data_IF_358294048310
#
_entry.id   IF_358294048310
#
_cell.length_a   1.000
_cell.length_b   1.000
_cell.length_c   1.000
_cell.angle_alpha   90.00
_cell.angle_beta   90.00
_cell.angle_gamma   90.00
#
_symmetry.space_group_name_H-M   'P 1'
#
loop_
_entity.id
_entity.type
_entity.pdbx_description
1 polymer ?
#
# COMPACT_ATOMS: atom_id res chain seq x y z
N UNK A 1 -1.96 -21.83 1.40
CA UNK A 1 -2.70 -20.98 2.25
C UNK A 1 -3.88 -20.14 1.32
N UNK A 2 -4.59 -20.08 1.03
CA UNK A 2 -5.71 -19.35 0.02
C UNK A 2 -6.17 -18.85 1.00
N UNK A 3 -7.00 -17.34 -0.47
CA UNK A 3 -6.96 -15.95 0.62
C UNK A 3 -8.85 -16.44 1.92
N UNK A 4 -9.44 -17.26 0.95
CA UNK A 4 -10.61 -17.66 1.49
C UNK A 4 -10.58 -18.69 2.99
N UNK A 5 -8.95 -18.50 3.48
CA UNK A 5 -8.72 -19.21 5.04
C UNK A 5 -8.72 -17.92 6.15
N UNK A 6 -9.36 -16.47 5.50
CA UNK A 6 -9.44 -15.69 6.91
C UNK A 6 -10.58 -15.45 6.99
N UNK A 7 -11.28 -15.49 7.98
CA UNK A 7 -12.66 -14.51 8.39
C UNK A 7 -12.56 -13.69 8.46
N UNK A 8 -13.21 -12.28 8.31
CA UNK A 8 -13.30 -11.21 8.11
C UNK A 8 -12.68 -10.78 9.54
N UNK A 9 -13.08 -11.10 10.79
CA UNK A 9 -12.98 -10.56 12.27
C UNK A 9 -11.24 -10.68 11.92
N UNK A 10 -10.51 -11.86 11.57
CA UNK A 10 -9.28 -11.97 11.70
C UNK A 10 -8.70 -11.56 10.78
N UNK A 11 -8.92 -10.34 9.71
CA UNK A 11 -7.93 -9.40 9.40
C UNK A 11 -7.81 -8.56 10.36
N UNK A 12 -6.68 -8.81 10.67
CA UNK A 12 -5.80 -8.01 11.25
C UNK A 12 -4.34 -8.08 11.16
N UNK A 13 -3.57 -6.86 10.76
CA UNK A 13 -2.16 -6.67 10.35
C UNK A 13 -1.37 -8.28 11.47
N UNK A 14 -1.66 -7.60 12.89
CA UNK A 14 -0.67 -8.72 13.81
C UNK A 14 -1.06 -9.82 13.27
N UNK A 15 -2.48 -10.55 13.13
CA UNK A 15 -2.46 -11.90 13.25
C UNK A 15 -2.21 -12.42 11.28
N UNK A 16 -2.64 -11.98 10.65
CA UNK A 16 -1.97 -12.09 9.30
C UNK A 16 -0.20 -12.75 9.36
N UNK A 17 0.12 -11.46 9.74
CA UNK A 17 1.53 -11.50 9.84
C UNK A 17 2.09 -13.07 10.60
N UNK A 18 1.52 -12.78 12.09
CA UNK A 18 1.65 -13.93 12.94
C UNK A 18 1.75 -15.40 12.04
N UNK A 19 0.76 -15.31 11.73
CA UNK A 19 0.19 -16.88 11.08
C UNK A 19 0.92 -17.17 9.80
N UNK A 20 1.54 -16.32 9.08
CA UNK A 20 2.28 -16.28 7.74
C UNK A 20 3.75 -17.10 8.59
N UNK A 21 4.18 -16.20 9.45
CA UNK A 21 5.37 -16.79 10.36
C UNK A 21 5.62 -17.58 10.89
N UNK A 22 4.80 -18.15 11.49
CA UNK A 22 4.49 -19.74 11.97
C UNK A 22 4.17 -20.67 10.46
N UNK A 23 3.54 -19.99 9.79
CA UNK A 23 3.47 -21.39 8.58
C UNK A 23 4.93 -20.91 7.25
N UNK A 24 5.44 -20.31 7.23
CA UNK A 24 6.51 -19.77 6.51
C UNK A 24 7.82 -19.68 7.03
N UNK A 25 8.22 -19.97 8.29
CA UNK A 25 9.27 -19.35 9.01
C UNK A 25 10.37 -18.95 8.75
N UNK A 26 11.12 -19.35 8.13
CA UNK A 26 12.30 -19.70 7.22
C UNK A 26 12.26 -19.03 5.45
N UNK A 27 11.42 -18.68 5.45
CA UNK A 27 10.82 -18.30 3.82
C UNK A 27 11.25 -16.96 3.69
N UNK A 28 12.20 -16.61 2.85
CA UNK A 28 12.44 -15.43 2.76
C UNK A 28 10.78 -14.45 2.32
N UNK A 29 10.37 -13.48 3.22
CA UNK A 29 9.04 -13.00 3.06
C UNK A 29 10.17 -11.54 1.72
N UNK A 30 10.65 -10.43 2.30
CA UNK A 30 11.63 -9.59 2.08
C UNK A 30 12.45 -9.48 1.47
N UNK A 31 13.08 -8.98 0.32
CA UNK A 31 13.93 -8.81 -0.33
C UNK A 31 14.35 -7.00 -0.77
N UNK A 32 15.46 -6.35 -0.37
CA UNK A 32 15.82 -5.47 -0.91
C UNK A 32 16.65 -5.19 -1.50
N UNK A 33 16.35 -4.70 -3.20
CA UNK A 33 17.23 -4.89 -4.46
C UNK A 33 18.60 -4.08 -4.03
N UNK A 34 18.12 -2.72 -3.11
CA UNK A 34 19.30 -1.46 -3.12
C UNK A 34 20.50 -1.63 -2.41
N UNK A 35 20.34 -2.95 -1.09
CA UNK A 35 21.51 -3.66 -0.85
C UNK A 35 21.47 -4.66 -0.15
N UNK A 36 21.11 -5.44 -1.28
CA UNK A 36 20.59 -6.97 -1.15
C UNK A 36 20.26 -7.71 0.20
N UNK A 37 19.68 -7.01 1.11
CA UNK A 37 18.83 -7.63 2.53
C UNK A 37 18.04 -8.34 2.64
N UNK A 38 17.92 -9.53 3.05
CA UNK A 38 16.58 -10.10 2.85
C UNK A 38 16.14 -10.68 4.15
N UNK A 39 14.94 -10.48 5.02
CA UNK A 39 14.46 -11.07 5.91
C UNK A 39 13.20 -12.27 5.86
N UNK A 40 12.99 -13.12 6.39
CA UNK A 40 12.92 -14.18 6.57
C UNK A 40 11.22 -13.54 6.91
N UNK A 41 9.74 -14.75 6.85
CA UNK A 41 8.97 -14.27 7.76
C UNK A 41 8.63 -14.20 9.78
N UNK A 42 9.61 -14.99 10.09
CA UNK A 42 10.15 -14.82 10.91
C UNK A 42 10.86 -13.27 11.33
N UNK A 43 11.92 -13.33 10.84
CA UNK A 43 12.83 -12.26 11.06
C UNK A 43 11.70 -10.61 10.81
N UNK A 44 10.55 -10.73 10.43
CA UNK A 44 9.80 -9.66 9.75
C UNK A 44 8.60 -9.53 10.85
N UNK A 45 8.31 -10.49 10.91
CA UNK A 45 7.73 -10.69 12.34
C UNK A 45 8.52 -9.90 13.48
N UNK A 46 9.56 -10.61 14.17
CA UNK A 46 10.37 -10.24 15.22
C UNK A 46 10.77 -8.71 14.79
N UNK A 47 11.05 -8.72 13.67
CA UNK A 47 11.54 -6.86 13.31
C UNK A 47 10.50 -6.27 14.02
N UNK A 48 9.00 -6.02 13.20
CA UNK A 48 7.82 -5.61 13.63
C UNK A 48 7.62 -5.84 14.82
N UNK A 49 7.77 -6.74 15.75
CA UNK A 49 7.21 -6.47 17.49
C UNK A 49 8.56 -5.56 17.89
N UNK A 50 9.60 -5.57 17.58
CA UNK A 50 10.40 -4.85 17.93
C UNK A 50 9.81 -3.34 17.56
N UNK A 51 9.68 -3.13 16.47
CA UNK A 51 9.37 -1.64 16.11
C UNK A 51 7.92 -1.12 16.99
N UNK A 52 6.70 -2.13 17.00
CA UNK A 52 5.72 -1.90 17.83
C UNK A 52 6.26 -1.51 19.42
N UNK A 53 7.14 -2.64 20.00
CA UNK A 53 7.33 -1.82 21.30
C UNK A 53 8.46 -0.83 21.63
N UNK A 54 9.55 -0.61 20.72
CA UNK A 54 10.18 0.33 20.66
C UNK A 54 9.13 1.43 20.70
N UNK A 55 7.94 1.84 19.91
CA UNK A 55 7.21 3.12 19.73
C UNK A 55 6.59 3.61 20.69
N UNK A 56 5.59 1.96 21.54
CA UNK A 56 5.20 1.82 22.78
C UNK A 56 5.95 2.25 23.60
N UNK A 57 7.55 2.03 24.11
CA UNK A 57 7.97 3.04 24.52
C UNK A 57 8.69 4.22 24.94
N UNK A 58 8.09 4.96 24.18
CA UNK A 58 7.99 6.41 23.93
C UNK A 58 6.94 7.14 23.76
N UNK A 59 6.07 6.18 24.38
CA UNK A 59 4.25 6.53 24.27
C UNK A 59 3.51 6.92 23.35
N UNK A 60 3.93 5.86 22.08
CA UNK A 60 2.74 5.78 21.07
C UNK A 60 1.83 4.28 21.10
N UNK A 61 0.76 4.71 21.17
CA UNK A 61 -0.05 3.70 21.61
C UNK A 61 -1.45 3.51 20.41
N UNK A 62 -2.11 2.66 20.88
CA UNK A 62 -3.62 2.12 19.95
C UNK A 62 -4.31 3.52 20.14
N UNK A 63 -4.80 3.49 18.64
CA UNK A 63 -5.20 4.77 17.91
C UNK A 63 -4.53 6.27 17.61
N UNK A 64 -3.26 6.15 18.29
CA UNK A 64 -2.13 7.67 17.79
C UNK A 64 -1.62 6.95 16.39
N UNK A 65 -1.87 8.63 15.93
CA UNK A 65 -1.55 8.71 14.90
C UNK A 65 0.23 8.75 14.34
N UNK A 66 1.03 8.23 13.13
CA UNK A 66 2.10 8.25 13.07
C UNK A 66 2.51 8.10 11.78
N UNK A 67 3.17 9.58 11.28
CA UNK A 67 3.64 9.32 9.67
C UNK A 67 4.43 8.80 9.24
N UNK A 68 4.65 8.42 8.44
CA UNK A 68 5.75 7.52 7.58
C UNK A 68 6.23 8.64 6.43
N UNK A 69 7.21 9.33 6.14
CA UNK A 69 7.83 9.67 5.70
C UNK A 69 8.87 9.23 4.91
N UNK A 70 8.91 8.03 4.22
CA UNK A 70 10.19 7.53 3.71
C UNK A 70 10.15 7.21 2.33
N UNK A 71 11.28 6.86 1.55
CA UNK A 71 11.08 6.03 0.33
C UNK A 71 10.90 4.55 0.71
N UNK A 72 10.53 3.89 -0.55
CA UNK A 72 10.85 2.57 -0.45
C UNK A 72 12.13 1.45 0.17
N UNK A 73 11.76 1.18 1.47
CA UNK A 73 12.96 0.25 2.18
C UNK A 73 12.28 -0.73 2.55
N UNK A 74 13.28 -1.46 3.37
CA UNK A 74 12.67 -2.81 4.44
C UNK A 74 11.99 -1.89 5.79
N UNK A 75 12.64 -0.84 6.49
CA UNK A 75 12.48 -0.02 7.54
C UNK A 75 11.04 1.06 7.05
N UNK A 76 10.55 0.64 5.84
CA UNK A 76 9.16 1.27 5.59
C UNK A 76 8.17 0.32 6.06
N UNK A 77 8.71 -1.01 5.67
CA UNK A 77 7.62 -1.78 5.62
C UNK A 77 7.82 -2.53 7.13
N UNK A 78 8.50 -2.47 7.88
CA UNK A 78 8.33 -2.61 9.22
C UNK A 78 7.72 -1.92 9.73
N UNK A 79 8.44 -0.15 10.26
CA UNK A 79 7.34 0.64 10.69
C UNK A 79 5.92 0.34 10.00
N UNK A 80 5.22 -0.15 8.88
CA UNK A 80 3.87 0.22 8.75
C UNK A 80 3.48 -1.41 9.61
N UNK A 81 4.54 -2.04 9.46
CA UNK A 81 4.23 -3.50 10.46
C UNK A 81 3.89 -3.32 11.96
N UNK A 82 4.74 -2.57 12.87
CA UNK A 82 4.69 -2.16 13.68
C UNK A 82 3.86 -1.30 14.34
N UNK A 83 3.99 -0.35 13.69
CA UNK A 83 2.46 0.60 14.18
C UNK A 83 0.95 -0.44 13.92
N UNK A 84 0.91 -0.85 13.10
CA UNK A 84 -0.21 -1.87 12.77
C UNK A 84 -0.40 -2.93 14.03
N UNK A 85 1.00 -3.57 14.72
CA UNK A 85 0.24 -4.31 15.68
C UNK A 85 0.66 -3.88 16.59
N UNK A 86 0.93 -2.57 17.07
CA UNK A 86 0.40 -1.58 18.27
C UNK A 86 -1.23 -1.18 17.77
N UNK A 87 -1.69 -1.17 16.90
CA UNK A 87 -2.98 -0.90 16.72
C UNK A 87 -2.99 0.84 16.63
N UNK A 88 -1.59 1.08 16.71
CA UNK A 88 -1.33 3.21 15.89
C UNK A 88 -1.84 3.34 14.82
N UNK A 89 -2.36 4.23 14.12
CA UNK A 89 -2.65 4.27 12.75
C UNK A 89 -1.47 5.04 11.96
N UNK A 90 -1.09 4.21 10.65
CA UNK A 90 -0.11 4.57 9.82
C UNK A 90 -0.97 5.54 9.24
N UNK A 91 0.04 6.82 8.51
CA UNK A 91 0.25 7.74 7.54
C UNK A 91 1.37 7.72 6.63
N UNK A 92 0.77 6.70 5.59
CA UNK A 92 1.85 6.96 4.78
C UNK A 92 2.24 8.55 4.14
N UNK A 93 3.61 9.31 4.02
CA UNK A 93 3.29 10.67 3.15
C UNK A 93 3.89 10.19 2.12
N UNK A 94 3.45 10.94 0.89
CA UNK A 94 4.50 11.16 -0.31
C UNK A 94 5.61 12.03 -0.11
N UNK A 95 6.50 10.94 -0.45
CA UNK A 95 7.55 11.64 -0.57
C UNK A 95 8.07 12.50 -1.67
N UNK A 96 7.54 13.50 -2.08
CA UNK A 96 7.61 14.54 -3.26
C UNK A 96 6.93 15.76 -2.10
N UNK A 97 6.34 15.68 -1.14
CA UNK A 97 5.39 16.70 0.00
C UNK A 97 6.28 17.32 0.39
N UNK A 98 6.08 18.75 0.08
CA UNK A 98 6.87 20.27 0.93
C UNK A 98 6.17 21.04 1.58
N UNK A 99 6.84 21.95 2.14
CA UNK A 99 6.36 23.40 2.73
C UNK A 99 4.78 23.34 3.35
N UNK A 100 3.89 23.98 2.33
CA UNK A 100 2.32 23.89 2.69
C UNK A 100 1.71 22.57 2.69
N UNK A 101 2.45 21.44 1.41
CA UNK A 101 1.08 20.35 1.30
C UNK A 101 1.93 19.43 2.14
N UNK A 102 3.29 19.05 2.86
CA UNK A 102 3.74 18.42 3.66
C UNK A 102 3.18 19.04 5.52
N UNK A 103 3.06 20.24 5.73
CA UNK A 103 2.19 20.70 6.67
C UNK A 103 0.53 20.46 6.98
N UNK A 104 0.26 20.34 5.76
CA UNK A 104 -1.35 19.90 5.23
C UNK A 104 -1.54 18.47 6.21
N UNK A 105 -0.52 17.70 5.25
CA UNK A 105 -0.73 16.25 5.46
C UNK A 105 -0.96 15.81 7.22
N UNK A 106 0.30 16.51 7.59
CA UNK A 106 0.82 16.18 9.10
C UNK A 106 -0.02 16.96 10.38
N UNK A 107 -0.98 17.86 9.75
CA UNK A 107 -2.14 18.25 10.45
C UNK A 107 -3.00 17.93 10.29
N UNK A 108 -3.40 17.66 9.05
CA UNK A 108 -4.78 17.23 8.87
C UNK A 108 -5.06 15.41 9.61
N UNK A 109 -4.28 14.81 9.57
CA UNK A 109 -4.18 13.84 10.20
C UNK A 109 -4.20 13.55 11.51
N UNK A 110 -3.95 15.01 12.00
CA UNK A 110 -3.12 14.58 13.36
C UNK A 110 -2.09 14.10 14.42
N UNK A 111 -1.04 13.92 12.95
CA UNK A 111 -0.23 12.69 13.28
C UNK A 111 0.86 13.63 14.79
N UNK A 112 0.92 12.76 15.45
CA UNK A 112 2.01 13.14 16.80
C UNK A 112 3.04 12.57 16.77
N UNK A 113 3.24 11.84 15.74
CA UNK A 113 5.01 11.25 15.91
C UNK A 113 5.13 11.17 13.52
N UNK A 114 6.42 11.25 13.98
CA UNK A 114 7.11 11.14 12.49
C UNK A 114 8.11 9.87 12.15
N UNK A 115 8.25 9.26 11.15
CA UNK A 115 9.59 8.16 10.84
C UNK A 115 9.68 8.97 9.89
N UNK A 116 10.63 9.47 9.58
CA UNK A 116 11.50 9.85 8.78
C UNK A 116 12.52 9.74 8.51
N UNK A 117 12.81 9.27 6.90
CA UNK A 117 14.09 9.20 6.00
C UNK A 117 14.90 9.92 6.41
N UNK A 118 16.32 10.02 6.79
CA UNK A 118 17.43 11.02 6.85
C UNK A 118 17.67 11.95 5.75
N UNK A 119 17.35 11.90 4.30
CA UNK A 119 17.34 12.47 3.15
C UNK A 119 16.17 13.36 2.93
N UNK A 120 14.96 13.18 3.82
CA UNK A 120 13.79 14.05 3.59
C UNK A 120 13.67 14.81 5.24
N UNK A 121 14.65 14.73 5.67
CA UNK A 121 14.74 15.53 7.35
C UNK A 121 14.61 17.04 7.38
N UNK A 122 15.32 17.47 6.19
CA UNK A 122 15.20 19.15 5.61
C UNK A 122 13.63 19.74 5.33
N UNK A 123 13.55 18.64 4.97
CA UNK A 123 11.75 19.36 4.16
C UNK A 123 10.64 19.02 5.73
N UNK A 124 11.23 17.83 6.77
CA UNK A 124 10.23 18.27 7.75
C UNK A 124 10.59 19.51 8.61
N UNK A 125 11.67 19.60 8.58
CA UNK A 125 12.54 20.80 9.56
C UNK A 125 11.67 22.23 9.21
N UNK A 126 11.81 22.14 7.72
CA UNK A 126 10.93 23.68 7.42
C UNK A 126 9.35 23.95 7.81
N UNK A 127 8.43 22.60 8.68
CA UNK A 127 7.27 22.77 8.56
C UNK A 127 7.32 22.68 10.21
N UNK A 128 8.23 22.22 10.50
CA UNK A 128 8.00 21.31 11.91
C UNK A 128 7.69 22.67 13.28
N UNK A 129 8.23 23.59 12.97
CA UNK A 129 7.73 24.35 14.13
C UNK A 129 6.32 25.27 13.54
N UNK A 130 5.48 24.83 13.11
CA UNK A 130 3.92 25.01 12.85
C UNK A 130 3.11 23.65 13.25
N UNK A 131 4.15 22.43 13.95
CA UNK A 131 3.26 21.45 13.69
C UNK A 131 2.99 20.85 15.48
N UNK A 132 2.27 21.34 16.31
CA UNK A 132 2.50 21.69 17.83
C UNK A 132 2.16 20.54 18.40
N UNK A 133 1.48 19.24 17.39
CA UNK A 133 1.23 18.01 18.06
C UNK A 133 2.43 17.16 17.45
N UNK A 134 3.20 16.99 16.49
CA UNK A 134 4.05 15.83 16.77
C UNK A 134 5.22 16.70 17.48
N UNK A 135 5.11 15.58 18.55
CA UNK A 135 6.18 15.54 20.02
C UNK A 135 7.05 14.22 19.27
N UNK A 136 7.02 13.47 18.58
CA UNK A 136 8.44 12.29 18.45
C UNK A 136 9.14 12.26 17.04
N UNK A 137 10.27 12.33 16.79
CA UNK A 137 10.79 12.14 15.50
C UNK A 137 11.60 11.02 15.50
N UNK A 138 11.13 10.27 14.49
CA UNK A 138 11.62 8.81 14.82
C UNK A 138 13.16 9.23 13.15
N UNK A 139 13.83 8.63 13.41
CA UNK A 139 14.72 9.29 12.60
C UNK A 139 15.46 7.91 11.33
N UNK A 140 15.36 7.55 10.43
CA UNK A 140 15.80 6.69 9.71
C UNK A 140 16.93 6.82 8.66
N UNK A 141 18.05 6.77 9.32
CA UNK A 141 19.55 6.34 8.64
C UNK A 141 19.63 5.56 7.91
N UNK A 142 19.44 6.00 6.70
CA UNK A 142 19.79 5.31 5.54
C UNK A 142 21.96 5.21 5.45
N UNK A 143 22.66 4.12 4.53
CA UNK A 143 23.47 3.91 4.60
C UNK A 143 24.16 5.08 3.84
N UNK A 144 24.13 6.47 3.64
CA UNK A 144 24.52 7.80 2.79
C UNK A 144 24.90 8.25 3.88
N UNK A 145 26.44 8.60 3.65
CA UNK A 145 27.19 9.59 4.90
C UNK A 145 26.79 11.17 4.52
N UNK A 146 26.17 11.61 5.46
CA UNK A 146 25.64 13.15 5.74
C UNK A 146 24.55 13.39 5.80
N UNK A 147 23.92 12.02 6.31
CA UNK A 147 22.45 12.12 6.24
C UNK A 147 22.20 13.12 7.38
N UNK A 148 21.48 14.39 7.19
CA UNK A 148 20.72 15.22 8.33
C UNK A 148 20.49 14.71 9.29
N UNK A 149 21.30 15.58 10.59
CA UNK A 149 20.57 15.16 11.65
C UNK A 149 20.02 16.34 11.96
N UNK A 150 18.06 15.52 12.53
CA UNK A 150 17.42 16.67 13.16
C UNK A 150 17.66 16.82 14.23
N UNK A 151 18.04 18.11 14.55
CA UNK A 151 18.58 18.77 15.93
C UNK A 151 16.93 18.46 17.16
N UNK A 152 18.32 18.61 18.65
CA UNK A 152 17.39 18.24 19.65
C UNK A 152 16.52 19.66 19.63
N UNK A 153 15.00 19.58 20.38
CA UNK A 153 14.24 20.74 20.74
C UNK A 153 13.50 20.57 21.91
N UNK A 154 13.05 21.24 22.70
CA UNK A 154 12.31 21.37 24.02
C UNK A 154 10.70 20.81 22.99
N UNK A 155 10.21 21.00 22.21
CA UNK A 155 8.75 20.73 21.29
C UNK A 155 8.57 19.40 21.40
N UNK A 156 9.73 18.48 21.03
CA UNK A 156 9.91 17.52 20.57
C UNK A 156 11.12 16.49 20.54
N UNK A 157 10.94 15.07 20.90
CA UNK A 157 11.96 14.24 21.66
C UNK A 157 12.79 13.55 19.66
N UNK A 158 13.98 13.41 19.73
CA UNK A 158 14.57 12.65 18.53
C UNK A 158 14.63 11.52 18.86
N UNK A 159 14.61 10.70 17.99
CA UNK A 159 14.75 8.99 18.38
C UNK A 159 15.73 8.64 17.21
N UNK A 160 16.61 8.10 16.99
CA UNK A 160 16.96 6.81 16.04
C UNK A 160 16.36 5.87 15.34
N UNK A 161 16.05 5.68 14.67
CA UNK A 161 15.03 4.77 14.76
C UNK A 161 15.79 3.14 14.89
N UNK A 162 17.26 2.57 14.66
CA UNK A 162 17.59 1.67 14.39
C UNK A 162 18.10 1.45 16.43
N UNK A 163 18.66 2.36 16.59
CA UNK A 163 18.99 2.32 18.12
C UNK A 163 17.89 2.07 19.14
N UNK A 164 16.23 2.83 18.80
CA UNK A 164 15.68 2.50 19.27
C UNK A 164 14.83 0.87 18.91
N UNK A 165 14.88 0.56 18.15
CA UNK A 165 13.87 -0.73 17.66
C UNK A 165 15.31 -1.88 18.25
N UNK A 166 16.59 -1.61 18.13
CA UNK A 166 17.35 -2.62 18.45
C UNK A 166 17.11 -2.42 19.88
N UNK A 167 16.94 -1.78 20.59
CA UNK A 167 16.78 -2.34 22.14
C UNK A 167 15.41 -2.06 22.84
N UNK A 168 14.66 -2.53 21.95
CA UNK A 168 13.30 -3.10 22.24
C UNK A 168 12.83 -4.53 22.11
N UNK A 169 12.05 -4.82 22.79
CA UNK A 169 11.94 -6.36 22.94
C UNK A 169 11.03 -6.92 21.57
N UNK A 170 11.60 -8.49 21.33
CA UNK A 170 10.79 -9.24 20.05
C UNK A 170 9.84 -9.87 20.18
N UNK A 171 9.65 -9.91 21.77
CA UNK A 171 8.12 -10.44 21.88
C UNK A 171 6.60 -9.84 21.12
N UNK A 172 5.40 -10.55 20.89
CA UNK A 172 4.70 -10.23 20.07
C UNK A 172 3.72 -8.65 21.40
N UNK A 173 3.34 -7.47 21.24
CA UNK A 173 2.96 -6.66 21.68
C UNK A 173 1.81 -7.00 21.98
N UNK A 174 1.41 -6.65 23.57
CA UNK A 174 -0.31 -7.32 23.99
C UNK A 174 -0.75 -6.24 23.96
N UNK A 175 -1.50 -5.98 22.81
CA UNK A 175 -2.23 -5.34 22.66
C UNK A 175 -3.77 -5.57 21.48
N UNK A 176 -4.92 -5.63 22.41
CA UNK A 176 -5.86 -5.79 21.60
C UNK A 176 -6.33 -5.64 20.03
N UNK A 177 -6.42 -5.99 18.92
CA UNK A 177 -6.02 -5.02 17.81
C UNK A 177 -7.25 -5.58 16.90
N UNK A 178 -8.88 -4.79 17.08
CA UNK A 178 -10.00 -5.77 16.13
C UNK A 178 -9.33 -5.83 14.47
N UNK A 179 -10.13 -5.99 13.38
CA UNK A 179 -10.64 -5.95 12.21
C UNK A 179 -11.00 -4.63 11.94
N UNK A 180 -12.11 -4.02 12.69
CA UNK A 180 -12.57 -2.68 12.68
C UNK A 180 -11.72 -1.30 12.69
N UNK A 181 -10.67 -1.74 13.33
CA UNK A 181 -9.52 -0.52 14.32
C UNK A 181 -9.09 -0.05 13.04
N UNK A 182 -8.57 1.45 12.88
CA UNK A 182 -8.11 1.97 11.70
C UNK A 182 -6.63 1.90 11.67
N UNK A 183 -6.29 1.15 10.86
CA UNK A 183 -5.04 0.83 10.62
C UNK A 183 -4.19 2.18 9.90
N UNK A 184 -5.14 2.93 8.58
CA UNK A 184 -4.11 3.84 8.28
C UNK A 184 -4.90 4.99 7.85
N UNK A 185 -4.36 6.21 7.13
CA UNK A 185 -5.15 7.25 6.51
C UNK A 185 -4.09 7.61 5.36
N UNK A 186 -5.28 7.11 4.04
CA UNK A 186 -4.86 6.58 2.91
C UNK A 186 -4.88 8.48 1.88
N UNK A 187 -3.98 9.04 1.81
CA UNK A 187 -4.18 10.25 1.30
C UNK A 187 -4.53 10.12 -0.27
N UNK A 188 -5.09 10.72 -0.97
CA UNK A 188 -5.99 11.10 -1.90
C UNK A 188 -5.28 11.65 -3.37
N UNK A 189 -5.19 11.38 -4.39
CA UNK A 189 -4.11 12.81 -5.15
C UNK A 189 -4.76 14.03 -5.39
N UNK A 190 -6.40 14.03 -4.92
CA UNK A 190 -7.64 15.06 -4.82
C UNK A 190 -7.54 16.33 -6.22
N UNK A 191 -8.40 15.59 -7.52
CA UNK A 191 -8.96 16.19 -8.44
C UNK A 191 -9.45 17.47 -8.64
N UNK A 192 -10.38 17.19 -7.55
CA UNK A 192 -11.41 18.89 -7.10
C UNK A 192 -11.54 19.44 -6.20
N UNK A 193 -9.89 19.43 -5.37
CA UNK A 193 -10.40 20.09 -3.79
C UNK A 193 -8.76 19.40 -3.31
N UNK A 194 -8.59 19.97 -1.93
CA UNK A 194 -7.45 19.47 -1.19
C UNK A 194 -7.50 17.94 -0.68
N UNK A 195 -6.12 17.25 -0.72
CA UNK A 195 -6.09 15.85 -0.28
C UNK A 195 -6.65 15.21 0.81
N UNK A 196 -7.68 14.20 0.28
CA UNK A 196 -8.61 13.74 1.75
C UNK A 196 -7.89 12.49 2.48
N UNK A 197 -7.63 12.30 3.56
CA UNK A 197 -7.71 11.37 4.11
C UNK A 197 -8.24 10.23 4.61
N UNK A 198 -8.69 9.33 3.16
CA UNK A 198 -9.69 8.14 3.81
C UNK A 198 -8.77 7.34 4.70
N UNK A 199 -10.11 7.09 5.51
CA UNK A 199 -9.68 6.08 6.24
C UNK A 199 -9.83 4.56 6.31
N UNK A 200 -9.04 3.64 6.63
CA UNK A 200 -9.15 2.13 6.14
C UNK A 200 -8.74 1.65 7.43
N UNK A 201 -9.26 0.60 7.51
CA UNK A 201 -9.50 -0.29 8.75
C UNK A 201 -8.73 -1.21 8.73
N UNK A 202 -7.95 -1.96 9.33
CA UNK A 202 -7.38 -3.60 9.18
C UNK A 202 -7.98 -4.04 8.35
N UNK A 203 -9.38 -4.57 8.66
CA UNK A 203 -10.32 -5.54 7.38
C UNK A 203 -9.97 -4.47 6.05
N UNK A 204 -10.24 -3.34 5.78
CA UNK A 204 -10.76 -2.94 4.41
C UNK A 204 -9.37 -2.53 3.77
N UNK A 205 -8.20 -2.32 4.78
CA UNK A 205 -6.85 -2.37 4.05
C UNK A 205 -6.18 -3.64 3.66
N UNK A 206 -6.22 -4.96 4.22
CA UNK A 206 -6.08 -5.98 3.81
C UNK A 206 -7.07 -6.91 2.96
N UNK A 207 -8.22 -5.90 2.86
CA UNK A 207 -9.13 -6.91 1.42
C UNK A 207 -8.39 -6.15 0.51
N UNK A 208 -7.82 -5.58 0.40
CA UNK A 208 -6.64 -4.85 -1.17
C UNK A 208 -6.52 -6.45 -1.38
N UNK A 209 -5.43 -7.06 -0.15
CA UNK A 209 -4.25 -8.17 -0.86
C UNK A 209 -5.31 -9.57 -0.84
N UNK A 210 -6.09 -9.69 -0.26
CA UNK A 210 -7.33 -11.06 -0.33
C UNK A 210 -7.96 -10.86 -1.58
N UNK A 211 -8.43 -9.56 -1.64
CA UNK A 211 -9.14 -9.60 -3.32
C UNK A 211 -8.22 -9.59 -4.38
N UNK A 212 -6.76 -9.15 -4.35
CA UNK A 212 -5.82 -9.41 -5.60
C UNK A 212 -5.68 -10.59 -5.58
N UNK A 213 -5.43 -11.42 -4.45
CA UNK A 213 -4.97 -12.94 -4.76
C UNK A 213 -6.07 -13.88 -4.95
N UNK A 214 -7.25 -13.93 -4.74
CA UNK A 214 -8.66 -14.39 -4.94
C UNK A 214 -8.82 -14.23 -6.50
N UNK A 215 -8.82 -13.22 -6.85
CA UNK A 215 -8.96 -12.55 -8.14
C UNK A 215 -8.07 -13.33 -9.72
N UNK A 216 -6.90 -13.16 -9.18
CA UNK A 216 -5.55 -13.38 -10.08
C UNK A 216 -4.90 -14.64 -9.93
N UNK A 217 -5.41 -15.06 -8.96
CA UNK A 217 -5.07 -16.34 -8.61
C UNK A 217 -3.30 -16.73 -8.05
N UNK A 218 -2.90 -15.68 -7.20
CA UNK A 218 -1.54 -15.36 -6.27
C UNK A 218 -1.42 -16.42 -5.66
N UNK A 219 -0.19 -17.23 -5.18
CA UNK A 219 0.64 -18.13 -4.68
C UNK A 219 1.64 -17.71 -3.94
N UNK A 220 1.53 -18.36 -3.06
CA UNK A 220 2.83 -18.40 -1.82
C UNK A 220 4.46 -18.94 -2.56
N UNK A 221 4.26 -19.16 -4.02
CA UNK A 221 5.37 -19.29 -4.96
C UNK A 221 5.72 -18.04 -5.51
N UNK A 222 4.98 -17.65 -5.21
CA UNK A 222 5.11 -16.08 -5.90
C UNK A 222 6.32 -14.91 -5.04
N UNK A 223 6.81 -13.99 -6.48
CA UNK A 223 7.34 -13.18 -5.96
C UNK A 223 7.08 -11.90 -6.40
N UNK A 224 6.77 -11.05 -5.94
CA UNK A 224 6.51 -9.61 -6.04
C UNK A 224 7.43 -8.67 -6.01
N UNK A 225 7.60 -8.21 -7.71
CA UNK A 225 8.44 -7.16 -7.70
C UNK A 225 7.76 -5.25 -7.07
N UNK A 226 7.99 -4.99 -6.26
CA UNK A 226 7.60 -3.93 -6.04
C UNK A 226 8.49 -2.63 -6.21
N UNK A 227 8.39 -1.53 -7.24
CA UNK A 227 8.94 -0.07 -7.60
C UNK A 227 7.92 0.74 -7.00
N UNK A 228 6.92 0.69 -7.24
CA UNK A 228 5.96 1.88 -6.99
C UNK A 228 5.87 2.28 -5.44
N UNK A 229 5.60 3.13 -5.29
CA UNK A 229 6.42 4.17 -3.89
C UNK A 229 5.06 3.15 -2.76
N UNK A 230 5.88 2.90 -1.71
CA UNK A 230 5.15 2.32 -0.70
C UNK A 230 3.99 3.29 0.00
N UNK A 231 4.23 4.76 -0.04
CA UNK A 231 2.78 5.64 0.57
C UNK A 231 1.58 5.30 -0.02
N UNK A 232 1.97 5.12 -1.05
CA UNK A 232 0.23 4.25 -1.79
C UNK A 232 0.19 2.89 -1.75
N UNK A 233 -1.25 2.36 -1.85
CA UNK A 233 -2.37 1.46 -1.60
C UNK A 233 -1.58 0.57 -2.72
N UNK A 234 -1.54 0.90 -3.60
CA UNK A 234 -1.06 -0.31 -4.50
C UNK A 234 0.24 -0.81 -4.08
N UNK A 235 1.36 -0.26 -4.27
CA UNK A 235 2.15 -0.72 -3.73
C UNK A 235 2.48 -1.67 -1.84
N UNK A 236 2.09 -0.44 -1.45
CA UNK A 236 2.03 -1.07 0.17
C UNK A 236 0.25 -2.52 0.10
N UNK A 237 -0.31 -1.94 -0.54
CA UNK A 237 -1.52 -3.29 0.06
C UNK A 237 -1.86 -4.27 -1.01
N UNK A 238 -1.67 -3.31 -2.28
CA UNK A 238 -2.40 -4.61 -3.72
C UNK A 238 -0.82 -5.16 -3.89
N UNK A 239 0.30 -4.54 -3.67
CA UNK A 239 1.71 -5.56 -3.57
C UNK A 239 2.03 -6.01 -2.20
N UNK A 240 2.66 -5.39 -1.77
CA UNK A 240 3.45 -6.38 -0.58
C UNK A 240 2.49 -6.87 0.36
N UNK A 241 0.72 -6.35 0.68
CA UNK A 241 -0.12 -6.87 1.26
C UNK A 241 -0.46 -8.16 0.78
N UNK A 242 -0.44 -8.12 -0.65
CA UNK A 242 -1.38 -9.57 -1.36
C UNK A 242 0.12 -10.45 -1.09
N UNK A 243 1.44 -10.26 -1.29
CA UNK A 243 2.55 -10.94 -0.50
C UNK A 243 2.43 -11.30 0.48
N UNK A 244 2.31 -11.13 1.83
CA UNK A 244 1.61 -11.20 3.09
C UNK A 244 0.76 -12.18 3.06
N UNK A 245 -0.33 -11.94 2.27
CA UNK A 245 -1.65 -12.81 2.63
C UNK A 245 -1.60 -13.95 1.61
N UNK A 246 -0.88 -13.92 0.83
CA UNK A 246 -0.64 -15.24 0.16
C UNK A 246 0.42 -16.13 0.65
N UNK A 247 1.13 -15.71 1.60
CA UNK A 247 2.18 -16.12 2.00
C UNK A 247 3.85 -16.35 0.71
N UNK A 248 3.34 -15.32 0.34
CA UNK A 248 4.28 -15.37 -0.89
C UNK A 248 5.96 -14.81 -0.83
N UNK A 249 6.72 -13.92 -1.13
CA UNK A 249 7.76 -13.39 -1.32
C UNK A 249 7.56 -11.90 -2.05
N UNK A 250 8.11 -10.63 -1.35
CA UNK A 250 8.37 -9.45 -1.98
C UNK A 250 9.47 -8.82 -2.04
N UNK A 251 9.78 -8.26 -3.51
CA UNK A 251 11.34 -7.42 -3.75
C UNK A 251 10.99 -5.94 -3.74
N UNK A 252 11.19 -4.99 -2.93
CA UNK A 252 11.27 -3.77 -3.01
C UNK A 252 11.91 -3.39 -3.54
N UNK A 253 11.86 -2.56 -4.39
CA UNK A 253 13.22 -1.46 -5.40
C UNK A 253 12.60 -0.19 -4.80
N UNK A 254 13.71 0.76 -4.87
CA UNK A 254 13.88 2.10 -4.35
C UNK A 254 13.00 2.64 -5.03
N UNK A 255 12.90 2.82 -6.64
CA UNK A 255 11.94 3.34 -7.52
C UNK A 255 11.83 2.61 -8.17
N UNK A 256 10.86 2.36 -9.34
CA UNK A 256 10.65 2.53 -10.80
C UNK A 256 12.11 3.05 -11.35
N UNK A 257 12.65 2.37 -12.33
CA UNK A 257 13.27 2.62 -13.58
C UNK A 257 13.69 2.01 -15.15
N UNK A 258 13.34 2.66 -15.95
CA UNK A 258 13.21 2.00 -16.95
C UNK A 258 14.15 0.99 -17.40
N UNK A 259 15.71 1.65 -17.14
CA UNK A 259 16.90 1.14 -17.77
C UNK A 259 17.35 -0.44 -16.58
N UNK A 260 17.24 -0.09 -15.51
CA UNK A 260 17.01 -1.16 -14.11
C UNK A 260 16.01 -2.44 -14.29
N UNK A 261 14.99 -1.87 -14.97
CA UNK A 261 13.66 -2.95 -14.87
C UNK A 261 13.73 -4.27 -14.54
N UNK A 262 14.63 -4.75 -15.95
CA UNK A 262 14.48 -6.16 -16.96
C UNK A 262 15.24 -6.65 -16.15
N UNK A 263 16.81 -6.07 -15.54
CA UNK A 263 17.41 -6.99 -14.54
C UNK A 263 17.37 -7.21 -13.50
N UNK A 264 16.26 -6.13 -12.72
CA UNK A 264 15.64 -6.04 -11.17
C UNK A 264 14.96 -7.15 -11.36
N UNK A 265 13.99 -7.58 -12.13
CA UNK A 265 12.85 -8.70 -12.57
C UNK A 265 13.96 -10.00 -12.63
N UNK A 266 15.23 -10.23 -13.39
CA UNK A 266 15.79 -11.03 -13.65
C UNK A 266 16.34 -12.36 -12.33
N UNK A 267 16.94 -10.77 -11.71
CA UNK A 267 17.71 -11.03 -10.85
C UNK A 267 17.17 -11.65 -9.48
N UNK A 268 15.91 -11.13 -9.06
CA UNK A 268 14.61 -11.06 -8.10
C UNK A 268 13.87 -12.88 -8.56
N UNK A 269 13.90 -13.07 -9.68
CA UNK A 269 12.66 -13.96 -10.35
C UNK A 269 11.62 -13.50 -10.07
N UNK A 270 11.13 -12.47 -10.11
CA UNK A 270 10.06 -11.73 -9.57
C UNK A 270 8.75 -12.39 -10.51
N UNK A 271 7.92 -12.70 -10.16
CA UNK A 271 6.45 -13.25 -10.85
C UNK A 271 5.27 -12.55 -11.46
N UNK A 272 5.40 -11.21 -10.10
CA UNK A 272 4.60 -10.89 -10.46
C UNK A 272 4.88 -9.17 -10.14
N UNK A 273 4.14 -7.97 -10.85
CA UNK A 273 3.97 -6.53 -10.46
C UNK A 273 3.52 -6.02 -10.96
N UNK A 274 3.30 -4.41 -10.52
CA UNK A 274 2.21 -4.12 -10.82
C UNK A 274 2.68 -2.45 -12.05
N UNK A 275 2.16 -1.90 -12.75
CA UNK A 275 2.47 -1.29 -13.54
C UNK A 275 1.28 0.07 -13.45
N UNK A 276 1.76 0.99 -13.28
CA UNK A 276 0.81 2.35 -13.99
C UNK A 276 1.27 2.92 -15.22
N UNK A 277 0.46 3.06 -15.99
CA UNK A 277 0.28 3.29 -17.25
C UNK A 277 1.79 4.10 -17.98
N UNK A 278 1.98 4.85 -17.23
CA UNK A 278 3.65 5.69 -17.66
C UNK A 278 4.92 4.50 -17.77
N UNK A 279 4.70 3.36 -17.09
CA UNK A 279 5.59 2.64 -16.95
C UNK A 279 5.82 1.49 -18.01
N UNK A 280 4.59 1.06 -18.02
CA UNK A 280 4.17 0.16 -19.23
C UNK A 280 4.82 1.09 -20.46
N UNK A 281 4.79 1.88 -21.01
CA UNK A 281 4.96 2.65 -21.73
C UNK A 281 6.17 3.20 -22.05
N UNK A 282 7.24 3.49 -20.74
CA UNK A 282 8.85 3.65 -21.22
C UNK A 282 9.29 2.28 -20.98
N UNK A 283 8.82 1.29 -20.70
CA UNK A 283 9.29 -0.30 -21.70
C UNK A 283 8.50 -1.01 -22.80
N UNK A 284 7.82 -0.52 -23.08
CA UNK A 284 7.37 -0.64 -24.47
C UNK A 284 8.12 0.28 -25.74
N UNK A 285 8.53 1.54 -25.40
CA UNK A 285 8.91 2.16 -26.18
C UNK A 285 10.58 1.92 -26.46
N UNK A 286 11.12 0.98 -25.64
CA UNK A 286 12.54 0.48 -25.74
C UNK A 286 12.44 -0.27 -27.02
N UNK A 287 13.68 0.10 -27.55
CA UNK A 287 13.57 -0.86 -28.86
C UNK A 287 13.85 -2.82 -28.72
N UNK A 288 13.11 -2.97 -29.25
CA UNK A 288 12.97 -4.46 -29.22
C UNK A 288 14.62 -5.65 -28.90
N UNK A 289 14.57 -6.46 -28.30
CA UNK A 289 15.44 -7.40 -27.95
C UNK A 289 15.26 -8.67 -28.13
N UNK A 290 16.12 -9.79 -28.42
CA UNK A 290 16.19 -10.90 -28.37
C UNK A 290 15.66 -11.63 -26.88
N UNK A 291 16.13 -10.70 -25.62
CA UNK A 291 15.97 -10.93 -24.17
C UNK A 291 14.81 -9.92 -23.70
N UNK A 292 13.93 -9.86 -24.03
CA UNK A 292 12.55 -9.00 -23.70
C UNK A 292 11.46 -10.12 -23.15
N UNK A 293 11.41 -11.32 -23.87
CA UNK A 293 10.85 -12.66 -22.93
C UNK A 293 11.55 -13.44 -22.44
N UNK A 294 12.97 -13.11 -21.55
CA UNK A 294 13.88 -13.72 -20.59
C UNK A 294 13.54 -12.91 -19.36
N UNK A 295 12.46 -13.96 -19.04
CA UNK A 295 12.22 -13.24 -17.31
C UNK A 295 10.62 -13.96 -16.73
N UNK A 296 10.65 -14.11 -15.74
CA UNK A 296 9.99 -15.07 -14.79
C UNK A 296 8.52 -14.51 -14.31
N UNK A 297 8.28 -13.10 -15.15
CA UNK A 297 6.97 -12.45 -14.99
C UNK A 297 5.90 -13.49 -15.59
N UNK A 298 5.00 -13.61 -14.52
CA UNK A 298 3.95 -14.29 -15.31
C UNK A 298 2.30 -13.61 -15.36
N UNK A 299 2.23 -12.45 -14.33
CA UNK A 299 1.22 -11.61 -14.29
C UNK A 299 2.20 -10.18 -14.24
N UNK A 300 1.11 -9.51 -14.68
CA UNK A 300 1.16 -7.55 -14.79
C UNK A 300 -0.02 -7.04 -14.48
N UNK A 301 0.09 -6.41 -13.22
CA UNK A 301 -1.31 -5.42 -13.27
C UNK A 301 -0.76 -4.00 -14.05
N UNK A 302 -1.95 -3.35 -14.98
CA UNK A 302 -1.39 -2.74 -15.87
C UNK A 302 -3.45 -1.55 -15.65
N UNK A 303 -2.96 -0.61 -15.10
CA UNK A 303 -3.72 0.50 -14.81
C UNK A 303 -3.24 1.69 -14.86
N UNK A 304 -3.59 2.31 -15.87
CA UNK A 304 -4.83 2.04 -17.29
C UNK A 304 -4.03 0.83 -18.41
N UNK A 305 -5.27 0.28 -18.60
CA UNK A 305 -4.68 -1.12 -19.56
C UNK A 305 -4.28 -0.29 -20.75
N UNK A 306 -3.21 -0.11 -21.67
CA UNK A 306 -2.64 0.04 -22.82
C UNK A 306 -3.28 -0.06 -23.75
N UNK A 307 -3.67 0.18 -25.27
CA UNK A 307 -4.32 -0.43 -26.33
C UNK A 307 -3.23 -1.31 -26.72
N UNK A 308 -1.37 -1.11 -26.70
CA UNK A 308 -1.20 -2.25 -27.09
C UNK A 308 -0.68 -3.25 -25.84
N UNK A 309 -1.32 -3.67 -24.78
CA UNK A 309 -1.30 -4.46 -24.01
C UNK A 309 -1.19 -5.83 -24.31
N UNK A 310 -1.71 -6.37 -25.27
CA UNK A 310 -1.60 -7.54 -26.10
C UNK A 310 -0.74 -7.83 -26.93
N UNK A 311 0.16 -6.77 -27.32
CA UNK A 311 1.10 -6.72 -28.27
C UNK A 311 2.08 -6.60 -26.87
N UNK A 312 2.21 -6.24 -25.56
CA UNK A 312 3.08 -6.04 -24.59
C UNK A 312 3.12 -7.97 -24.59
N UNK A 313 2.06 -8.43 -24.32
CA UNK A 313 1.90 -9.72 -23.47
C UNK A 313 2.87 -10.75 -24.11
N UNK A 314 2.66 -10.19 -25.82
CA UNK A 314 3.62 -11.50 -26.93
C UNK A 314 5.13 -11.20 -26.42
N UNK A 315 5.17 -9.55 -26.87
CA UNK A 315 6.74 -9.59 -27.00
C UNK A 315 7.52 -9.95 -25.21
N UNK A 316 6.79 -9.66 -24.12
CA UNK A 316 7.56 -10.09 -22.99
C UNK A 316 6.98 -11.64 -22.30
N UNK A 317 6.26 -12.43 -22.89
CA UNK A 317 5.62 -13.46 -22.72
C UNK A 317 5.51 -13.52 -21.26
N UNK A 318 4.02 -12.67 -20.87
CA UNK A 318 3.68 -12.27 -19.79
C UNK A 318 1.96 -12.17 -20.02
N UNK A 319 1.24 -12.41 -18.79
CA UNK A 319 -0.62 -11.75 -18.75
C UNK A 319 -0.52 -10.55 -18.04
N UNK A 320 -1.16 -9.53 -18.85
CA UNK A 320 -1.68 -8.54 -18.51
C UNK A 320 -3.28 -8.78 -17.90
N UNK A 321 -3.36 -8.14 -16.68
CA UNK A 321 -4.50 -8.29 -16.22
C UNK A 321 -4.94 -6.61 -15.20
N UNK A 322 -5.99 -5.89 -15.28
CA UNK A 322 -6.27 -4.93 -14.89
C UNK A 322 -7.20 -5.00 -13.82
N UNK A 323 -7.24 -3.70 -12.41
CA UNK A 323 -7.81 -3.69 -11.34
C UNK A 323 -8.40 -2.40 -11.89
N UNK A 324 -9.67 -2.24 -11.56
CA UNK A 324 -10.19 -1.13 -11.07
C UNK A 324 -10.61 -0.86 -9.82
N UNK A 325 -10.44 0.08 -9.17
CA UNK A 325 -10.62 0.33 -7.42
C UNK A 325 -9.56 1.94 -7.36
N UNK A 326 -10.17 2.59 -6.13
CA UNK A 326 -9.55 3.72 -5.54
C UNK A 326 -9.13 3.87 -4.07
N UNK A 327 -8.64 4.35 -3.80
CA UNK A 327 -7.79 5.12 -2.16
C UNK A 327 -9.11 4.67 -1.39
N UNK A 328 -10.47 5.55 -1.89
CA UNK A 328 -11.00 5.79 -1.18
C UNK A 328 -12.89 5.04 -0.68
N UNK A 329 -12.51 3.93 -1.81
CA UNK A 329 -13.28 2.78 -1.72
C UNK A 329 -12.30 1.11 -1.17
N UNK A 330 -11.90 1.17 -2.28
CA UNK A 330 -11.20 -0.57 -2.09
C UNK A 330 -11.11 -0.59 -3.56
N UNK A 331 -10.35 -2.10 -3.56
CA UNK A 331 -10.70 -2.65 -5.13
C UNK A 331 -12.07 -3.23 -5.52
N UNK A 332 -12.63 -2.88 -6.22
CA UNK A 332 -14.19 -2.89 -6.77
C UNK A 332 -14.34 -4.34 -7.53
N UNK A 333 -13.49 -3.80 -8.77
CA UNK A 333 -13.59 -4.58 -10.30
C UNK A 333 -12.38 -5.21 -10.76
N UNK A 334 -12.04 -6.45 -11.44
CA UNK A 334 -10.87 -6.89 -12.10
C UNK A 334 -11.04 -7.38 -13.14
N UNK A 335 -10.07 -7.28 -13.96
CA UNK A 335 -10.12 -7.63 -15.68
C UNK A 335 -8.39 -9.28 -15.27
N UNK A 336 -9.29 -10.20 -15.40
CA UNK A 336 -8.29 -11.26 -15.05
C UNK A 336 -7.48 -11.85 -16.02
N UNK A 337 -6.73 -12.63 -16.05
CA UNK A 337 -5.98 -13.53 -16.89
C UNK A 337 -7.04 -14.65 -17.37
N UNK A 338 -8.04 -15.26 -16.58
CA UNK A 338 -9.31 -15.93 -17.71
C UNK A 338 -10.47 -15.24 -18.20
N UNK A 339 -10.07 -14.04 -18.39
CA UNK A 339 -10.83 -13.31 -19.18
C UNK A 339 -10.49 -13.29 -20.46
N UNK A 340 -11.62 -13.49 -21.64
CA UNK A 340 -11.42 -13.03 -23.16
C UNK A 340 -10.19 -12.43 -23.38
N UNK A 341 -9.47 -12.67 -24.36
CA UNK A 341 -8.38 -11.87 -24.87
C UNK A 341 -8.87 -10.52 -25.17
N UNK A 342 -9.86 -10.82 -26.34
CA UNK A 342 -10.30 -9.22 -26.87
C UNK A 342 -11.58 -8.90 -26.09
N UNK A 343 -11.44 -8.67 -24.79
CA UNK A 343 -11.94 -7.93 -23.35
C UNK A 343 -10.97 -7.31 -22.97
N UNK A 344 -9.58 -7.32 -23.11
CA UNK A 344 -8.03 -6.86 -22.66
C UNK A 344 -8.51 -5.28 -22.98
N UNK A 345 -8.41 -4.63 -21.56
CA UNK A 345 -8.98 -2.88 -21.45
C UNK A 345 -9.75 -2.53 -20.47
N UNK A 346 -10.77 -3.72 -20.79
CA UNK A 346 -12.21 -3.59 -19.30
C UNK A 346 -11.42 -3.69 -18.20
N UNK A 347 -12.25 -2.91 -17.30
CA UNK A 347 -12.20 -2.40 -16.08
C UNK A 347 -12.30 -4.16 -15.02
N UNK A 348 -13.09 -5.36 -16.40
CA UNK A 348 -13.76 -6.79 -15.76
C UNK A 348 -14.80 -6.76 -14.89
N UNK A 349 -14.83 -7.31 -13.84
CA UNK A 349 -16.05 -7.69 -12.96
C UNK A 349 -15.65 -7.74 -11.90
N UNK A 350 -16.90 -7.02 -11.35
CA UNK A 350 -17.09 -6.97 -9.33
C UNK A 350 -16.44 -8.26 -8.96
N UNK A 351 -15.45 -7.78 -8.09
CA UNK A 351 -15.15 -8.63 -6.89
C UNK A 351 -16.18 -9.37 -6.12
N UNK A 352 -15.58 -10.38 -5.47
CA UNK A 352 -16.73 -11.25 -4.79
C UNK A 352 -16.73 -10.16 -3.47
N UNK A 353 -18.22 -10.07 -2.68
CA UNK A 353 -18.35 -9.02 -1.74
C UNK A 353 -18.73 -7.52 -2.05
N UNK A 354 -18.62 -7.34 -3.52
CA UNK A 354 -18.53 -5.50 -4.01
C UNK A 354 -19.61 -5.71 -4.70
N UNK A 355 -20.56 -4.78 -5.00
CA UNK A 355 -21.79 -4.56 -5.69
C UNK A 355 -21.32 -3.14 -6.97
N UNK A 356 -21.57 -3.32 -7.99
CA UNK A 356 -21.11 -2.36 -8.97
C UNK A 356 -22.13 -1.96 -9.10
N UNK A 357 -22.98 -0.59 -9.79
CA UNK A 357 -24.10 -0.37 -10.76
C UNK A 357 -23.34 0.71 -11.26
N UNK A 358 -23.99 0.79 -12.50
CA UNK A 358 -24.24 2.55 -13.25
C UNK A 358 -25.39 2.51 -13.30
N UNK A 359 -25.22 4.38 -12.63
CA UNK A 359 -26.81 4.78 -12.32
C UNK A 359 -26.44 6.54 -13.33
N UNK A 360 -27.85 7.20 -13.70
CA UNK A 360 -27.67 8.33 -13.82
C UNK A 360 -27.70 9.40 -13.14
N UNK A 361 -27.86 10.70 -13.02
CA UNK A 361 -27.62 11.81 -12.06
C UNK A 361 -28.94 11.65 -10.67
N UNK A 362 -29.98 11.01 -10.94
CA UNK A 362 -31.04 10.93 -10.05
C UNK A 362 -31.15 9.55 -9.64
N UNK A 363 -29.25 8.48 -9.05
CA UNK A 363 -29.28 7.87 -8.89
C UNK A 363 -30.03 6.28 -9.20
N UNK A 364 -30.65 6.22 -10.17
CA UNK A 364 -31.08 4.79 -11.21
C UNK A 364 -30.43 4.21 -11.86
N UNK A 365 -30.47 3.32 -11.92
CA UNK A 365 -29.90 2.48 -12.70
C UNK A 365 -29.73 1.99 -14.36
N UNK A 366 -28.79 2.52 -15.11
CA UNK A 366 -28.92 2.76 -16.33
C UNK A 366 -29.11 1.39 -17.33
N UNK A 367 -29.68 1.30 -18.74
CA UNK A 367 -29.08 -0.14 -19.33
C UNK A 367 -27.98 -0.22 -19.47
N UNK A 368 -28.19 -1.66 -19.96
CA UNK A 368 -26.81 -2.09 -20.39
C UNK A 368 -26.18 -1.17 -21.45
N UNK A 369 -25.00 -0.62 -21.97
CA UNK A 369 -24.93 0.37 -23.25
C UNK A 369 -25.14 2.12 -22.81
N UNK A 370 -25.43 2.19 -21.67
CA UNK A 370 -25.71 3.63 -21.51
C UNK A 370 -24.74 3.76 -20.77
N UNK A 371 -24.16 5.41 -20.45
CA UNK A 371 -23.00 5.60 -19.64
C UNK A 371 -23.46 6.52 -18.48
N UNK A 372 -23.33 5.94 -17.55
CA UNK A 372 -23.87 6.52 -16.00
C UNK A 372 -22.38 7.16 -15.07
N UNK A 373 -22.63 7.38 -13.28
CA UNK A 373 -21.73 6.95 -12.98
C UNK A 373 -21.49 5.43 -12.61
N UNK A 374 -20.21 5.29 -12.44
CA UNK A 374 -19.77 3.47 -11.28
C UNK A 374 -20.11 4.02 -9.77
N UNK A 375 -21.20 3.37 -9.14
CA UNK A 375 -21.11 3.48 -7.68
C UNK A 375 -21.09 2.12 -7.28
N UNK A 376 -20.28 1.90 -6.26
CA UNK A 376 -20.03 0.69 -5.44
C UNK A 376 -20.22 0.78 -4.24
N UNK A 377 -20.59 -0.81 -3.07
CA UNK A 377 -21.21 -0.74 -1.96
C UNK A 377 -20.59 -2.14 -1.81
N UNK A 378 -19.65 -2.52 -0.78
CA UNK A 378 -19.06 -3.29 0.05
C UNK A 378 -20.88 -4.25 0.86
N UNK A 379 -20.44 -5.56 0.29
CA UNK A 379 -21.34 -6.39 1.33
C UNK A 379 -20.98 -6.53 2.75
N UNK A 380 -19.75 -6.85 3.09
CA UNK A 380 -19.57 -7.17 4.49
C UNK A 380 -19.29 -5.78 5.42
N UNK A 381 -19.29 -5.72 6.54
CA UNK A 381 -18.52 -4.57 7.14
C UNK A 381 -17.06 -4.39 6.81
N UNK A 382 -16.65 -3.25 7.44
CA UNK A 382 -15.24 -2.99 7.19
C UNK A 382 -14.69 -3.36 5.99
N UNK A 383 -15.12 -4.11 4.82
CA UNK A 383 -14.56 -4.49 4.08
C UNK A 383 -13.91 -2.86 2.37
N UNK A 384 -14.88 -2.09 2.90
CA UNK A 384 -14.11 -0.71 2.23
C UNK A 384 -13.96 0.38 3.62
N UNK A 385 -13.16 1.29 2.65
CA UNK A 385 -12.72 2.62 3.72
C UNK A 385 -14.10 3.31 4.22
N UNK A 386 -14.01 3.29 5.43
CA UNK A 386 -14.68 4.06 5.98
C UNK A 386 -15.62 6.11 6.23
N UNK A 387 -15.01 6.47 5.31
CA UNK A 387 -14.80 7.64 4.90
C UNK A 387 -13.44 8.45 5.39
N UNK A 388 -13.73 9.77 5.30
CA UNK A 388 -12.78 11.25 4.87
C UNK A 388 -12.40 11.24 6.44
N UNK A 389 -11.39 11.21 7.11
CA UNK A 389 -11.07 11.66 8.58
C UNK A 389 -11.06 13.66 8.38
N UNK A 390 -11.57 13.94 9.52
CA UNK A 390 -12.52 15.10 9.57
C UNK A 390 -12.80 16.12 8.52
N UNK A 391 -13.51 14.87 7.85
CA UNK A 391 -14.39 15.64 6.45
C UNK A 391 -15.66 15.17 6.58
N UNK A 392 -16.77 15.88 7.52
CA UNK A 392 -18.29 14.51 7.47
C UNK A 392 -18.31 14.73 6.30
N UNK A 393 -18.73 15.79 5.59
CA UNK A 393 -19.77 16.56 4.55
C UNK A 393 -18.78 15.56 3.68
N UNK A 394 -17.59 15.93 3.42
CA UNK A 394 -16.96 14.85 1.79
C UNK A 394 -17.22 13.29 2.44
N UNK A 395 -17.31 13.16 3.27
CA UNK A 395 -17.88 11.55 3.74
C UNK A 395 -19.61 11.32 3.11
N UNK A 396 -20.39 12.32 3.73
CA UNK A 396 -21.95 12.20 3.00
C UNK A 396 -22.13 12.30 1.82
N UNK A 397 -21.02 13.17 0.66
CA UNK A 397 -21.34 13.48 -0.30
C UNK A 397 -21.04 12.73 -1.07
N UNK A 398 -19.88 11.51 -1.12
CA UNK A 398 -19.34 10.26 -1.34
C UNK A 398 -20.21 9.06 -1.26
N UNK A 399 -20.98 9.04 0.10
CA UNK A 399 -21.80 8.03 0.54
C UNK A 399 -23.51 8.65 0.48
N UNK A 400 -24.29 9.04 -0.51
CA UNK A 400 -25.31 8.65 -1.04
C UNK A 400 -26.03 7.54 -1.08
N UNK A 401 -27.52 7.26 -0.71
CA UNK A 401 -28.35 6.89 -0.94
C UNK A 401 -27.84 5.01 -0.77
N UNK A 402 -26.76 5.18 -0.18
CA UNK A 402 -26.11 3.75 0.37
C UNK A 402 -25.44 3.18 -0.62
N UNK A 403 -25.16 4.22 -1.49
CA UNK A 403 -23.91 3.91 -2.19
C UNK A 403 -22.61 4.56 -2.26
N UNK A 404 -21.13 4.26 -2.44
CA UNK A 404 -19.97 5.63 -2.64
C UNK A 404 -20.13 5.69 -4.44
N UNK A 405 -20.05 6.52 -4.16
CA UNK A 405 -20.39 7.65 -5.79
C UNK A 405 -18.76 7.93 -6.13
N UNK A 406 -17.97 7.12 -6.92
CA UNK A 406 -16.62 6.95 -7.41
C UNK A 406 -16.39 8.71 -7.98
N UNK A 407 -17.58 9.01 -8.71
CA UNK A 407 -17.33 10.49 -9.62
C UNK A 407 -16.79 9.70 -11.09
N UNK A 408 -16.30 8.28 -11.58
CA UNK A 408 -16.27 7.66 -12.72
C UNK A 408 -17.23 7.18 -13.53
N UNK A 409 -16.58 7.58 -14.62
CA UNK A 409 -17.92 7.01 -16.01
C UNK A 409 -17.80 5.90 -16.07
N UNK A 410 -18.64 4.60 -16.48
CA UNK A 410 -18.74 3.69 -17.25
C UNK A 410 -19.72 3.34 -17.83
#
# INVERSE_FOLDING_TARGET
VTPDTYALRDLTLPKVLQRQARAFPDKVFLTETATGRRFTYREIDAWSNRVANALAGIGIGKGRHTAIFMGNSAEHLAAFFGIGKLGAVSVPINTAARGELLRYYLTQSDSESVIVEASLADRLLEVLPQLPLIKRVIVVRGGEAGAHAVPASPSYDVHDFAALVSAASAAAPDVDVKCSDLLMLAYTSGTTGPSKGTMLSHAAALTYGTGAAETHGYRASDIFYVCLPLFHNNALLAGAGAALICGASVVVSRRFSASKFWGEIRDSHATITNFLGSMSSFLWSRPPSPDDADNDLRLVSMAPTPKYAAAFEKRFGLRAMNNYGLSDFGMAASFTQHEPPEKLGAIGKPRRGIKVKIVDEDDFEVPAGEVGEIVLQARDPWRAATGYYKMPEATLAAHRNQWFHTGDRG
#
